data_IF_547728202122
#
_entry.id   IF_547728202122
#
_cell.length_a   1.000
_cell.length_b   1.000
_cell.length_c   1.000
_cell.angle_alpha   90.00
_cell.angle_beta   90.00
_cell.angle_gamma   90.00
#
_symmetry.space_group_name_H-M   'P 1'
#
loop_
_entity.id
_entity.type
_entity.pdbx_description
1 polymer ?
#
# COMPACT_ATOMS: atom_id res chain seq x y z
N UNK A 1 -29.19 24.72 -58.85
CA UNK A 1 -28.69 25.74 -59.75
C UNK A 1 -27.42 26.67 -59.08
N UNK A 2 -26.26 26.82 -59.95
CA UNK A 2 -25.21 26.06 -60.67
C UNK A 2 -24.07 26.73 -60.22
N UNK A 3 -23.09 25.54 -60.07
CA UNK A 3 -21.78 25.72 -61.49
C UNK A 3 -20.84 26.69 -61.20
N UNK A 4 -19.61 25.86 -61.32
CA UNK A 4 -17.95 26.32 -61.44
C UNK A 4 -18.00 27.86 -62.28
N UNK A 5 -16.66 28.33 -62.16
CA UNK A 5 -15.78 28.37 -63.61
C UNK A 5 -14.12 28.95 -62.73
N UNK A 6 -13.14 27.95 -63.07
CA UNK A 6 -12.26 28.09 -64.05
C UNK A 6 -11.48 29.22 -63.76
N UNK A 7 -10.32 29.91 -64.85
CA UNK A 7 -8.74 29.01 -64.65
C UNK A 7 -7.92 30.15 -65.03
N UNK A 8 -6.57 29.88 -64.62
CA UNK A 8 -5.28 30.58 -65.54
C UNK A 8 -4.35 30.36 -65.22
N UNK A 9 -3.09 29.22 -65.16
CA UNK A 9 -2.59 29.19 -66.36
C UNK A 9 -1.51 30.23 -66.52
N UNK A 10 -0.22 29.55 -65.94
CA UNK A 10 0.74 29.74 -67.70
C UNK A 10 2.09 29.39 -66.73
N UNK A 11 2.77 28.50 -67.30
CA UNK A 11 4.20 27.67 -67.47
C UNK A 11 5.29 28.27 -66.86
N UNK A 12 6.38 27.57 -66.22
CA UNK A 12 7.14 26.73 -66.35
C UNK A 12 8.92 27.96 -67.25
N UNK A 13 9.67 28.15 -65.89
CA UNK A 13 11.15 27.85 -66.67
C UNK A 13 11.84 27.34 -65.35
N UNK A 14 12.68 26.28 -66.08
CA UNK A 14 13.80 25.18 -65.05
C UNK A 14 15.40 26.11 -65.62
N UNK A 15 15.96 26.17 -64.05
CA UNK A 15 17.51 25.86 -64.37
C UNK A 15 17.88 24.77 -63.00
N UNK A 16 19.09 24.15 -63.14
CA UNK A 16 19.39 23.31 -62.53
C UNK A 16 21.11 23.80 -61.95
N UNK A 17 20.94 23.91 -60.49
CA UNK A 17 22.64 23.90 -60.21
C UNK A 17 22.32 23.19 -57.99
N UNK A 18 22.87 22.31 -58.39
CA UNK A 18 23.95 22.52 -57.20
C UNK A 18 24.00 21.64 -56.17
N UNK A 19 23.82 20.66 -56.15
CA UNK A 19 24.54 19.85 -55.07
C UNK A 19 25.12 20.36 -53.44
N UNK A 20 24.89 20.29 -52.75
CA UNK A 20 24.96 19.89 -51.17
C UNK A 20 24.26 18.72 -50.41
N UNK A 21 24.46 17.92 -50.54
CA UNK A 21 24.06 16.70 -49.28
C UNK A 21 24.49 17.09 -47.90
N UNK A 22 24.21 18.09 -47.18
CA UNK A 22 24.34 17.69 -45.46
C UNK A 22 23.62 16.89 -44.75
N UNK A 23 24.23 15.74 -45.41
CA UNK A 23 24.29 14.73 -44.17
C UNK A 23 25.09 15.35 -43.27
N UNK A 24 24.22 15.95 -42.10
CA UNK A 24 24.02 16.18 -40.69
C UNK A 24 23.66 15.04 -39.82
N UNK A 25 24.78 14.03 -39.44
CA UNK A 25 23.85 12.59 -38.53
C UNK A 25 25.31 13.28 -37.94
N UNK A 26 24.17 13.53 -36.92
CA UNK A 26 25.08 13.79 -35.66
C UNK A 26 25.17 12.62 -34.37
N UNK A 27 25.94 12.38 -33.32
CA UNK A 27 26.09 11.10 -32.75
C UNK A 27 24.96 11.33 -31.52
N UNK A 28 23.80 11.88 -31.71
CA UNK A 28 22.87 12.54 -30.22
C UNK A 28 21.85 11.33 -30.25
N UNK A 29 22.57 9.68 -31.26
CA UNK A 29 21.31 8.46 -30.74
C UNK A 29 21.65 7.39 -29.65
N UNK A 30 23.16 7.62 -29.44
CA UNK A 30 23.52 6.36 -28.84
C UNK A 30 23.49 6.44 -27.51
N UNK A 31 23.38 8.05 -26.02
CA UNK A 31 23.37 8.00 -24.95
C UNK A 31 21.65 7.85 -24.55
N UNK A 32 20.74 8.40 -25.54
CA UNK A 32 19.63 7.90 -25.01
C UNK A 32 19.22 6.31 -25.51
N UNK A 33 19.78 5.81 -26.28
CA UNK A 33 19.67 4.43 -26.48
C UNK A 33 19.92 3.61 -24.89
N UNK A 34 21.40 3.77 -24.49
CA UNK A 34 21.86 3.31 -23.48
C UNK A 34 21.21 3.40 -22.11
N UNK A 35 20.51 4.45 -21.84
CA UNK A 35 20.17 4.93 -20.95
C UNK A 35 18.42 4.30 -20.71
N UNK A 36 17.68 3.88 -22.03
CA UNK A 36 16.62 3.19 -21.99
C UNK A 36 17.11 1.82 -22.06
N UNK A 37 18.38 0.98 -22.31
CA UNK A 37 18.67 -0.43 -22.12
C UNK A 37 18.90 -0.63 -20.36
N UNK A 38 19.80 0.89 -19.66
CA UNK A 38 20.02 0.31 -18.41
C UNK A 38 18.21 0.50 -17.41
N UNK A 39 17.63 1.47 -18.19
CA UNK A 39 16.43 1.46 -17.40
C UNK A 39 15.61 0.29 -17.45
N UNK A 40 15.32 -0.45 -18.50
CA UNK A 40 14.77 -1.81 -18.73
C UNK A 40 15.89 -2.94 -18.12
N UNK A 41 16.51 -2.87 -18.11
CA UNK A 41 17.57 -4.04 -17.06
C UNK A 41 17.03 -3.53 -15.73
N UNK A 42 17.31 -2.59 -15.08
CA UNK A 42 17.26 -2.19 -13.71
C UNK A 42 15.54 -2.88 -13.44
N UNK A 43 14.70 -2.57 -14.38
CA UNK A 43 13.23 -3.02 -13.90
C UNK A 43 13.30 -4.28 -14.00
N UNK A 44 13.69 -5.26 -15.20
CA UNK A 44 13.84 -6.52 -14.72
C UNK A 44 14.55 -7.25 -13.51
N UNK A 45 15.86 -6.63 -12.88
CA UNK A 45 16.47 -6.98 -11.90
C UNK A 45 15.62 -6.53 -10.66
N UNK A 46 14.60 -5.44 -10.97
CA UNK A 46 13.59 -5.23 -9.11
C UNK A 46 12.61 -6.78 -9.50
N UNK A 47 12.02 -6.90 -10.85
CA UNK A 47 11.21 -7.64 -10.63
C UNK A 47 11.91 -9.50 -10.09
N UNK A 48 12.88 -9.61 -10.86
CA UNK A 48 13.37 -10.88 -10.25
C UNK A 48 13.70 -10.82 -8.80
N UNK A 49 14.16 -9.61 -8.05
CA UNK A 49 14.33 -9.28 -6.78
C UNK A 49 12.90 -9.73 -6.25
N UNK A 50 12.26 -8.93 -6.21
CA UNK A 50 11.01 -9.36 -5.95
C UNK A 50 10.10 -10.53 -5.77
N UNK A 51 10.06 -11.45 -7.13
CA UNK A 51 9.80 -12.76 -7.01
C UNK A 51 10.73 -13.75 -6.65
N UNK A 52 12.24 -13.33 -5.73
CA UNK A 52 12.97 -14.50 -4.92
C UNK A 52 12.80 -13.75 -3.48
N UNK A 53 12.16 -12.74 -3.04
CA UNK A 53 11.68 -11.86 -2.01
C UNK A 53 10.19 -12.56 -1.88
N UNK A 54 8.88 -12.86 -2.48
CA UNK A 54 7.58 -12.81 -2.32
C UNK A 54 7.73 -14.24 -3.04
N UNK A 55 8.05 -15.12 -3.80
CA UNK A 55 7.60 -15.88 -3.99
C UNK A 55 6.60 -16.06 -5.00
N UNK A 56 6.49 -15.28 -5.66
CA UNK A 56 5.22 -14.43 -6.87
C UNK A 56 5.59 -13.61 -7.66
N UNK A 57 4.94 -13.66 -8.63
CA UNK A 57 5.22 -12.55 -9.71
C UNK A 57 4.00 -11.43 -9.20
N UNK A 58 4.70 -10.11 -9.25
CA UNK A 58 3.36 -9.25 -9.07
C UNK A 58 2.86 -8.48 -10.53
N UNK A 59 1.35 -8.13 -10.48
CA UNK A 59 1.14 -7.95 -11.73
C UNK A 59 1.43 -6.83 -12.36
N UNK A 60 0.89 -6.46 -13.92
CA UNK A 60 1.63 -5.44 -14.37
C UNK A 60 1.34 -3.68 -13.85
N UNK A 61 -0.20 -3.75 -13.24
CA UNK A 61 -0.48 -2.47 -12.96
C UNK A 61 0.23 -2.07 -11.80
N UNK A 62 0.77 -3.02 -10.74
CA UNK A 62 1.58 -3.16 -9.75
C UNK A 62 3.28 -1.76 -10.11
N UNK A 63 3.59 -2.61 -11.51
CA UNK A 63 4.88 -1.70 -12.28
C UNK A 63 4.77 -0.44 -12.58
N UNK A 64 3.39 -0.20 -13.05
CA UNK A 64 2.90 1.06 -14.20
C UNK A 64 2.20 1.79 -12.98
N UNK A 65 1.91 1.27 -11.83
CA UNK A 65 1.37 2.12 -10.59
C UNK A 65 2.68 3.15 -10.17
N UNK A 66 3.86 2.23 -10.11
CA UNK A 66 5.30 2.94 -9.48
C UNK A 66 5.46 3.97 -10.11
N UNK A 67 5.58 3.55 -11.82
CA UNK A 67 6.09 4.07 -12.87
C UNK A 67 5.24 5.52 -12.84
N UNK A 68 3.89 5.46 -12.78
CA UNK A 68 3.16 6.82 -12.69
C UNK A 68 3.02 7.61 -11.47
N UNK A 69 3.28 6.97 -10.51
CA UNK A 69 3.29 7.63 -8.93
C UNK A 69 4.69 8.83 -9.05
N UNK A 70 5.61 7.98 -9.87
CA UNK A 70 7.25 8.60 -9.92
C UNK A 70 7.44 9.76 -10.94
N UNK A 71 6.68 9.84 -11.49
CA UNK A 71 5.74 10.99 -12.57
C UNK A 71 4.84 12.02 -11.91
N UNK A 72 4.61 11.84 -10.99
CA UNK A 72 3.41 12.99 -10.34
C UNK A 72 4.64 13.89 -9.85
N UNK A 73 4.48 15.26 -10.52
CA UNK A 73 4.45 16.24 -10.36
C UNK A 73 4.22 16.47 -8.23
N UNK A 74 5.23 17.48 -7.71
CA UNK A 74 4.94 17.51 -6.26
C UNK A 74 3.44 17.59 -5.45
N UNK A 75 3.11 18.59 -5.99
CA UNK A 75 1.75 18.73 -6.09
C UNK A 75 0.72 17.67 -5.50
N UNK A 76 0.70 16.86 -6.58
CA UNK A 76 -0.08 15.64 -6.13
C UNK A 76 0.47 14.29 -5.46
N UNK A 77 1.55 14.19 -5.50
CA UNK A 77 2.06 13.19 -4.47
C UNK A 77 1.78 13.76 -2.66
N UNK A 78 1.82 14.99 -2.56
CA UNK A 78 0.84 15.87 -1.67
C UNK A 78 -0.21 15.58 -1.22
N UNK A 79 -1.19 15.54 -2.34
CA UNK A 79 -2.46 15.06 -2.81
C UNK A 79 -2.83 13.61 -2.44
N UNK A 80 -2.24 12.86 -2.34
CA UNK A 80 -1.71 11.44 -2.72
C UNK A 80 -1.87 10.93 -1.37
N UNK A 81 -0.86 11.22 -0.57
CA UNK A 81 -0.49 11.37 0.63
C UNK A 81 -1.11 12.13 1.91
N UNK A 82 -1.40 13.11 1.82
CA UNK A 82 -1.86 13.87 3.13
C UNK A 82 -3.18 13.91 2.31
N UNK A 83 -4.20 14.16 1.95
CA UNK A 83 -5.50 14.18 1.77
C UNK A 83 -6.06 13.01 1.47
N UNK A 84 -5.49 12.30 0.49
CA UNK A 84 -6.40 10.71 0.63
C UNK A 84 -5.49 9.59 1.52
N UNK A 85 -4.45 9.90 2.41
CA UNK A 85 -3.46 9.61 3.04
C UNK A 85 -2.71 8.17 3.14
N UNK A 86 -2.78 8.35 1.83
CA UNK A 86 -1.82 6.84 1.68
C UNK A 86 -0.77 7.10 0.97
N UNK A 87 -0.35 6.11 1.74
CA UNK A 87 1.68 5.74 0.99
C UNK A 87 1.85 4.37 0.83
N UNK A 88 2.93 4.37 -0.17
CA UNK A 88 3.41 3.28 -0.80
C UNK A 88 4.44 2.26 0.35
N UNK A 89 4.16 1.09 0.17
CA UNK A 89 4.72 0.39 1.12
C UNK A 89 5.19 -0.89 0.46
N UNK A 90 5.54 -1.86 1.52
CA UNK A 90 5.71 -3.52 1.14
C UNK A 90 6.58 -4.23 -0.35
N UNK A 91 6.37 -4.08 -1.45
CA UNK A 91 6.85 -4.61 -2.50
C UNK A 91 7.15 -3.20 -2.93
N UNK A 92 6.75 -2.00 -2.95
CA UNK A 92 7.36 -0.75 -3.09
C UNK A 92 8.50 -0.26 -1.94
N UNK A 93 8.36 -0.69 -1.64
CA UNK A 93 10.08 -0.22 -0.57
C UNK A 93 11.31 -1.08 -1.39
N UNK A 94 11.06 -2.32 -1.70
CA UNK A 94 11.49 -3.19 -2.63
C UNK A 94 12.12 -2.32 -3.96
N UNK A 95 10.92 -2.07 -4.83
CA UNK A 95 11.09 -1.14 -6.11
C UNK A 95 11.94 -0.05 -6.00
N UNK A 96 11.40 0.89 -4.36
CA UNK A 96 12.62 1.91 -4.04
C UNK A 96 13.96 1.26 -3.74
N UNK A 97 14.56 0.01 -3.62
CA UNK A 97 15.77 0.11 -3.45
C UNK A 97 16.25 0.26 -1.81
N UNK A 98 15.13 0.00 -1.12
CA UNK A 98 15.27 -0.29 0.35
C UNK A 98 15.70 -1.23 0.67
N UNK A 99 16.05 -2.50 -0.12
CA UNK A 99 16.17 -4.01 0.21
C UNK A 99 17.90 -4.04 -0.42
N UNK A 100 18.56 -3.27 -1.06
CA UNK A 100 19.43 -3.54 -1.79
C UNK A 100 20.94 -3.85 -1.24
N UNK A 101 21.20 -3.79 0.18
CA UNK A 101 22.29 -3.89 1.11
C UNK A 101 21.77 -4.08 2.59
N UNK A 102 20.43 -4.53 2.52
CA UNK A 102 19.77 -5.35 3.93
C UNK A 102 19.80 -6.41 3.74
N UNK A 103 20.25 -7.11 4.96
CA UNK A 103 20.31 -8.72 5.40
C UNK A 103 19.47 -8.63 6.31
N UNK A 104 18.03 -9.01 5.90
CA UNK A 104 16.67 -9.39 6.11
C UNK A 104 16.79 -10.23 7.87
N UNK A 105 16.19 -9.84 8.67
CA UNK A 105 16.26 -10.76 10.29
C UNK A 105 15.55 -11.78 9.65
N UNK A 106 13.98 -11.47 9.26
CA UNK A 106 12.92 -11.85 8.80
C UNK A 106 12.41 -12.10 7.44
N UNK A 107 11.76 -12.96 7.11
CA UNK A 107 11.62 -12.95 5.54
C UNK A 107 10.34 -11.63 5.11
N UNK A 108 10.91 -11.63 3.86
CA UNK A 108 10.12 -10.39 2.95
C UNK A 108 8.90 -10.19 3.15
N UNK A 109 8.45 -11.32 3.10
CA UNK A 109 7.00 -11.75 3.07
C UNK A 109 6.38 -10.97 4.73
N UNK A 110 6.57 -11.00 5.49
CA UNK A 110 6.59 -10.35 6.95
C UNK A 110 6.36 -8.87 6.77
N UNK A 111 7.03 -8.36 5.87
CA UNK A 111 7.13 -6.67 5.47
C UNK A 111 6.07 -5.96 5.48
N UNK A 112 5.48 -5.30 6.61
CA UNK A 112 4.19 -4.82 6.25
C UNK A 112 2.89 -5.92 6.11
N UNK A 113 3.06 -6.37 7.05
CA UNK A 113 2.14 -8.10 6.84
C UNK A 113 1.54 -7.69 8.44
N UNK A 114 0.24 -7.36 8.58
CA UNK A 114 -0.44 -6.76 9.75
C UNK A 114 -0.76 -8.32 10.23
N UNK A 115 -1.37 -8.11 11.63
CA UNK A 115 -1.78 -9.42 12.64
C UNK A 115 -2.70 -10.37 11.63
N UNK A 116 -3.75 -10.10 10.80
CA UNK A 116 -4.91 -10.65 10.26
C UNK A 116 -4.74 -10.68 8.81
N UNK A 117 -3.39 -10.31 8.46
CA UNK A 117 -3.37 -10.92 7.07
C UNK A 117 -3.39 -11.86 6.62
N UNK A 118 -4.60 -12.62 5.65
CA UNK A 118 -3.87 -13.99 5.57
C UNK A 118 -2.88 -13.90 4.25
N UNK A 119 -2.16 -15.21 4.23
CA UNK A 119 -1.36 -15.71 3.47
C UNK A 119 -1.74 -15.17 1.77
N UNK A 120 -2.45 -15.33 1.33
CA UNK A 120 -3.06 -14.51 -0.12
C UNK A 120 -2.77 -13.17 -0.33
N UNK A 121 -2.88 -12.06 0.81
CA UNK A 121 -3.43 -10.88 0.73
C UNK A 121 -1.22 -10.19 1.29
N UNK A 122 -0.88 -9.04 0.46
CA UNK A 122 0.39 -9.19 0.26
C UNK A 122 0.05 -7.26 -0.19
N UNK A 123 0.43 -6.45 1.48
CA UNK A 123 -0.07 -5.05 1.83
C UNK A 123 1.16 -4.23 0.80
N UNK A 124 0.40 -3.36 -0.22
CA UNK A 124 1.31 -2.81 -1.29
C UNK A 124 0.85 -0.94 -0.78
N UNK A 125 -0.21 -0.70 -0.06
CA UNK A 125 -0.28 0.42 0.65
C UNK A 125 -0.64 0.80 2.18
N UNK A 126 -0.37 1.78 2.45
CA UNK A 126 -0.71 2.16 4.19
C UNK A 126 -1.38 2.95 4.39
N UNK A 127 -2.87 3.13 4.51
CA UNK A 127 -3.54 4.56 5.52
C UNK A 127 -3.21 5.31 6.45
N UNK A 128 -3.59 6.30 6.86
CA UNK A 128 -3.02 7.02 8.06
C UNK A 128 -4.11 6.67 8.90
N UNK A 129 -5.49 5.79 8.60
CA UNK A 129 -6.37 5.61 10.24
C UNK A 129 -6.77 4.51 10.35
N UNK A 130 -6.69 3.69 11.34
CA UNK A 130 -6.78 2.35 12.25
C UNK A 130 -6.28 0.74 11.77
N UNK A 131 -5.38 1.33 10.58
CA UNK A 131 -4.18 0.30 10.32
C UNK A 131 -5.34 0.07 8.95
N UNK A 132 -5.62 1.19 8.63
CA UNK A 132 -6.27 1.15 7.10
C UNK A 132 -5.41 0.74 5.98
N UNK A 133 -5.22 -0.21 5.18
CA UNK A 133 -3.91 -0.96 4.18
C UNK A 133 -4.90 -1.36 2.86
N UNK A 134 -3.82 -1.67 2.24
CA UNK A 134 -4.27 -2.30 0.92
C UNK A 134 -3.48 -3.17 -0.02
N UNK A 135 -3.85 -4.09 -0.43
CA UNK A 135 -3.37 -5.56 -0.67
C UNK A 135 -4.00 -6.41 -1.70
N UNK A 136 -2.44 -6.43 -2.41
CA UNK A 136 -3.26 -7.92 -3.85
C UNK A 136 -4.06 -9.05 -2.76
N UNK A 137 -4.79 -9.37 -3.39
CA UNK A 137 -5.03 -10.47 -2.99
C UNK A 137 -4.58 -11.61 -4.17
N UNK A 138 -4.31 -12.76 -3.85
CA UNK A 138 -4.23 -13.76 -4.63
C UNK A 138 -4.80 -15.16 -4.34
N UNK A 139 -5.66 -15.74 -5.21
CA UNK A 139 -6.60 -17.11 -4.84
C UNK A 139 -5.50 -18.32 -5.53
N UNK A 140 -4.80 -17.83 -6.49
CA UNK A 140 -4.07 -18.62 -7.26
C UNK A 140 -2.91 -18.19 -7.42
N UNK A 141 -1.62 -17.73 -7.49
CA UNK A 141 -0.59 -16.79 -7.86
C UNK A 141 0.03 -17.33 -9.40
N UNK A 142 -0.29 -18.71 -9.88
CA UNK A 142 0.05 -18.89 -11.23
C UNK A 142 -0.72 -18.56 -12.09
N UNK A 143 -1.74 -19.00 -11.30
CA UNK A 143 -3.41 -18.98 -12.65
C UNK A 143 -4.29 -17.94 -12.57
N UNK A 144 -4.38 -17.50 -11.68
CA UNK A 144 -5.45 -16.29 -11.68
C UNK A 144 -5.04 -14.76 -11.36
N UNK A 145 -5.67 -13.63 -12.00
CA UNK A 145 -4.93 -12.70 -11.69
C UNK A 145 -5.92 -11.96 -9.98
N UNK A 146 -4.62 -11.42 -9.61
CA UNK A 146 -5.31 -10.97 -8.50
C UNK A 146 -6.23 -9.78 -8.48
N UNK A 147 -6.87 -9.77 -7.54
CA UNK A 147 -7.66 -8.51 -7.23
C UNK A 147 -6.86 -7.43 -5.80
N UNK A 148 -7.31 -6.36 -6.23
CA UNK A 148 -6.96 -5.63 -4.79
C UNK A 148 -8.18 -5.61 -3.83
N UNK A 149 -7.50 -5.51 -2.52
CA UNK A 149 -8.43 -5.46 -1.06
C UNK A 149 -8.19 -4.69 -0.12
N UNK A 150 -9.05 -4.15 0.75
CA UNK A 150 -8.75 -3.12 1.76
C UNK A 150 -9.62 -3.70 2.75
N UNK A 151 -9.06 -3.53 3.91
CA UNK A 151 -9.82 -3.05 5.49
C UNK A 151 -8.49 -2.65 6.09
N UNK A 152 -9.61 -2.36 7.46
CA UNK A 152 -8.69 -1.84 8.79
C UNK A 152 -8.06 -3.14 9.62
N UNK A 153 -7.16 -3.03 9.99
CA UNK A 153 -6.15 -3.94 10.68
C UNK A 153 -6.67 -3.86 12.28
N UNK A 154 -7.17 -2.60 12.50
CA UNK A 154 -7.60 -2.24 14.09
C UNK A 154 -9.20 -2.82 14.04
N UNK A 155 -9.83 -3.02 13.07
CA UNK A 155 -11.73 -2.88 13.44
C UNK A 155 -12.18 -4.38 12.74
N UNK A 156 -13.83 -4.33 13.02
CA UNK A 156 -14.40 -5.71 13.04
C UNK A 156 -13.64 -6.33 11.53
N UNK A 157 -12.54 -6.14 10.99
CA UNK A 157 -12.00 -7.50 10.00
C UNK A 157 -12.98 -7.72 8.61
N UNK A 158 -14.03 -6.81 8.03
CA UNK A 158 -14.47 -6.73 6.88
C UNK A 158 -13.75 -6.10 5.98
N UNK A 159 -13.17 -7.39 5.05
CA UNK A 159 -12.24 -7.01 3.74
C UNK A 159 -13.84 -5.97 2.30
N UNK A 160 -13.18 -5.24 1.58
CA UNK A 160 -13.77 -4.78 0.78
C UNK A 160 -12.75 -5.05 -0.64
N UNK A 161 -13.58 -5.19 -1.81
CA UNK A 161 -12.57 -5.14 -3.27
C UNK A 161 -12.64 -4.23 -3.91
N UNK A 162 -11.92 -2.51 -3.48
CA UNK A 162 -12.17 -1.45 -4.03
C UNK A 162 -12.09 -1.66 -6.07
N UNK A 163 -11.78 -2.73 -6.04
CA UNK A 163 -11.15 -2.76 -7.75
C UNK A 163 -9.86 -3.50 -7.73
N UNK A 164 -9.60 -4.37 -9.01
CA UNK A 164 -8.73 -5.18 -9.43
C UNK A 164 -7.57 -4.92 -10.25
N UNK A 165 -7.18 -3.21 -9.54
CA UNK A 165 -6.17 -2.91 -10.05
C UNK A 165 -5.76 -1.64 -9.25
N UNK A 166 -4.47 -1.42 -8.59
CA UNK A 166 -4.25 -0.10 -7.74
C UNK A 166 -4.68 1.50 -8.18
N UNK A 167 -4.89 1.58 -9.04
CA UNK A 167 -5.50 2.66 -9.90
C UNK A 167 -7.10 2.50 -9.44
N UNK A 168 -7.78 1.96 -9.66
CA UNK A 168 -9.26 1.13 -9.36
C UNK A 168 -9.54 1.64 -7.93
N UNK A 169 -8.22 1.17 -7.27
CA UNK A 169 -8.66 0.85 -5.23
C UNK A 169 -8.46 2.90 -5.16
N UNK A 170 -7.48 3.25 -5.66
CA UNK A 170 -6.54 4.66 -5.42
C UNK A 170 -8.12 5.91 -5.89
N UNK A 171 -8.62 5.61 -7.07
CA UNK A 171 -9.83 6.27 -7.78
C UNK A 171 -11.28 6.13 -6.39
N UNK A 172 -11.47 4.72 -6.32
CA UNK A 172 -12.43 4.44 -5.16
C UNK A 172 -12.25 4.91 -3.82
N UNK A 173 -11.36 4.82 -3.22
CA UNK A 173 -11.23 5.75 -2.22
C UNK A 173 -11.01 7.23 -2.29
N UNK A 174 -10.84 7.48 -3.46
CA UNK A 174 -10.46 8.88 -3.90
C UNK A 174 -12.21 9.51 -3.83
N UNK A 175 -12.96 9.09 -4.40
CA UNK A 175 -14.88 9.08 -4.58
C UNK A 175 -14.89 9.03 -3.10
N UNK A 176 -14.74 8.05 -2.42
CA UNK A 176 -15.16 8.27 -0.70
C UNK A 176 -14.83 9.51 0.18
N UNK A 177 -13.78 9.81 0.01
CA UNK A 177 -12.86 10.98 0.46
C UNK A 177 -13.31 12.08 0.09
N UNK A 178 -13.72 12.20 -1.17
CA UNK A 178 -14.52 13.38 -1.70
C UNK A 178 -16.34 13.66 -1.21
N UNK A 179 -16.89 12.39 -0.94
CA UNK A 179 -18.38 12.34 -0.49
C UNK A 179 -18.32 12.98 1.13
N UNK A 180 -17.00 12.22 1.54
CA UNK A 180 -16.83 12.45 3.09
C UNK A 180 -16.66 14.24 3.44
N UNK A 181 -15.91 14.55 2.37
CA UNK A 181 -15.77 16.05 2.78
C UNK A 181 -17.06 17.02 2.51
N UNK A 182 -17.43 16.64 1.54
CA UNK A 182 -18.96 17.32 1.10
C UNK A 182 -19.46 17.38 2.19
N UNK A 183 -19.91 15.91 2.50
CA UNK A 183 -20.30 15.82 4.27
C UNK A 183 -20.09 17.01 5.15
N UNK A 184 -18.80 16.88 5.25
CA UNK A 184 -18.26 17.96 6.47
C UNK A 184 -18.44 19.33 6.01
N UNK A 185 -18.02 19.64 4.75
CA UNK A 185 -18.60 20.85 4.88
C UNK A 185 -20.02 21.26 5.53
N UNK A 186 -21.03 20.87 5.09
CA UNK A 186 -22.44 20.93 6.02
C UNK A 186 -22.50 20.54 7.31
N UNK A 187 -21.70 19.71 7.70
CA UNK A 187 -21.44 19.50 9.35
C UNK A 187 -20.94 20.42 10.47
N UNK A 188 -19.96 20.58 9.58
CA UNK A 188 -18.43 22.20 10.04
C UNK A 188 -18.35 23.07 8.85
N UNK A 189 -19.12 24.24 9.75
CA UNK A 189 -19.32 25.18 8.03
C UNK A 189 -17.96 26.00 9.05
N UNK A 190 -17.20 26.20 9.86
CA UNK A 190 -15.94 26.70 10.74
C UNK A 190 -14.88 26.16 9.70
N UNK A 191 -14.86 24.82 9.21
CA UNK A 191 -14.03 24.61 8.75
C UNK A 191 -14.24 24.16 6.63
N UNK A 192 -15.54 24.62 6.59
CA UNK A 192 -15.82 24.74 5.13
C UNK A 192 -14.71 24.95 3.72
N UNK A 193 -13.69 26.20 4.32
CA UNK A 193 -13.61 26.92 2.97
C UNK A 193 -11.91 25.69 3.06
N UNK A 194 -11.21 25.10 4.15
CA UNK A 194 -10.50 23.92 4.26
C UNK A 194 -10.57 22.94 3.67
N UNK A 195 -12.08 22.52 3.58
CA UNK A 195 -12.53 21.15 3.17
C UNK A 195 -12.70 21.28 1.35
N UNK A 196 -13.55 22.90 1.21
CA UNK A 196 -13.88 23.18 -0.41
C UNK A 196 -11.96 22.82 -0.97
N UNK A 197 -10.64 23.55 0.05
CA UNK A 197 -10.01 23.79 -0.96
C UNK A 197 -8.89 21.95 -1.39
N UNK A 198 -9.20 20.77 0.29
CA UNK A 198 -9.38 19.87 -0.23
C UNK A 198 -10.04 19.19 -1.51
N UNK A 199 -10.98 19.05 -1.69
CA UNK A 199 -11.91 18.50 -2.58
C UNK A 199 -12.01 19.01 -3.57
N UNK A 200 -11.34 20.81 -3.85
CA UNK A 200 -10.67 21.04 -5.32
C UNK A 200 -9.15 20.20 -5.78
N UNK A 201 -8.16 20.21 -4.68
CA UNK A 201 -7.31 18.94 -5.22
C UNK A 201 -7.55 17.96 -5.20
N UNK A 202 -8.23 17.10 -4.54
CA UNK A 202 -8.83 15.72 -5.40
C UNK A 202 -9.21 15.92 -6.25
N UNK A 203 -10.05 16.46 -6.84
CA UNK A 203 -10.59 16.71 -8.36
C UNK A 203 -9.57 17.12 -9.23
N UNK A 204 -8.57 17.68 -8.93
CA UNK A 204 -7.79 17.86 -9.81
C UNK A 204 -7.06 16.77 -10.11
N UNK A 205 -6.40 15.82 -8.81
CA UNK A 205 -5.61 14.75 -8.87
C UNK A 205 -5.99 13.72 -9.77
N UNK A 206 -7.64 13.59 -9.69
CA UNK A 206 -8.07 12.60 -10.59
C UNK A 206 -8.40 12.75 -11.75
N UNK A 207 -7.90 13.86 -12.32
CA UNK A 207 -8.09 13.90 -13.33
C UNK A 207 -6.33 13.42 -14.36
N UNK A 208 -5.66 12.95 -13.26
CA UNK A 208 -4.30 12.55 -13.55
C UNK A 208 -4.15 11.04 -13.15
N UNK A 209 -5.77 10.39 -12.84
CA UNK A 209 -5.45 8.76 -12.89
C UNK A 209 -5.24 8.41 -14.23
N UNK A 210 -4.80 7.32 -14.45
CA UNK A 210 -5.28 6.45 -15.59
C UNK A 210 -6.63 6.14 -15.81
N UNK A 211 -7.65 5.95 -16.60
CA UNK A 211 -8.61 5.28 -17.09
C UNK A 211 -7.78 3.70 -17.35
N UNK A 212 -8.64 2.62 -16.12
CA UNK A 212 -7.90 1.31 -16.21
C UNK A 212 -9.48 0.35 -17.41
N UNK A 213 -8.89 -0.29 -18.20
CA UNK A 213 -9.72 -0.30 -19.22
C UNK A 213 -10.52 -2.15 -19.35
N UNK A 214 -9.82 -2.45 -18.38
CA UNK A 214 -10.04 -4.12 -17.73
C UNK A 214 -10.04 -4.60 -16.19
N UNK A 215 -11.47 -4.43 -15.93
CA UNK A 215 -12.05 -5.03 -14.65
C UNK A 215 -12.24 -6.44 -14.44
N UNK A 216 -10.96 -6.96 -13.43
CA UNK A 216 -10.93 -8.61 -13.18
C UNK A 216 -12.29 -8.67 -12.15
N UNK A 217 -13.36 -9.50 -12.46
CA UNK A 217 -14.35 -9.88 -11.76
C UNK A 217 -13.50 -11.24 -10.80
N UNK A 218 -13.55 -11.12 -9.66
CA UNK A 218 -13.28 -12.47 -8.51
C UNK A 218 -14.37 -13.06 -7.92
N UNK A 219 -14.51 -14.31 -7.91
CA UNK A 219 -16.05 -14.91 -7.88
C UNK A 219 -15.51 -16.32 -6.66
N UNK A 220 -15.72 -15.96 -5.01
CA UNK A 220 -15.35 -16.98 -4.35
C UNK A 220 -16.24 -18.15 -4.49
N UNK A 221 -16.14 -19.19 -4.32
CA UNK A 221 -16.41 -20.26 -4.77
C UNK A 221 -17.37 -20.33 -2.83
N UNK A 222 -16.65 -20.12 -1.92
CA UNK A 222 -17.30 -19.85 -0.63
C UNK A 222 -16.90 -18.71 -0.29
N UNK A 223 -17.70 -18.21 0.81
CA UNK A 223 -18.00 -17.14 1.71
C UNK A 223 -17.12 -17.36 2.78
N UNK A 224 -16.26 -16.55 3.16
CA UNK A 224 -15.63 -16.55 4.67
C UNK A 224 -16.38 -15.27 5.70
N UNK A 225 -16.07 -15.49 6.93
CA UNK A 225 -16.18 -14.78 7.41
C UNK A 225 -15.78 -12.83 7.76
N UNK A 226 -14.87 -12.99 7.03
CA UNK A 226 -13.91 -11.73 6.30
C UNK A 226 -14.51 -11.16 5.06
N UNK A 227 -15.43 -11.98 4.25
CA UNK A 227 -16.23 -11.53 3.32
C UNK A 227 -15.39 -11.47 2.08
N UNK A 228 -14.24 -11.91 2.07
CA UNK A 228 -13.56 -12.10 1.10
C UNK A 228 -13.70 -13.52 0.07
N UNK A 229 -13.69 -14.52 0.95
CA UNK A 229 -14.22 -15.98 0.36
C UNK A 229 -12.80 -16.59 0.14
N UNK A 230 -12.81 -17.16 -0.17
CA UNK A 230 -11.70 -18.88 -0.91
C UNK A 230 -12.47 -19.27 -2.57
N UNK A 231 -11.56 -19.49 -3.28
CA UNK A 231 -11.69 -19.98 -4.96
C UNK A 231 -10.93 -21.11 -4.30
N UNK A 232 -11.88 -22.39 -4.39
CA UNK A 232 -11.67 -23.94 -4.77
C UNK A 232 -11.84 -24.14 -5.99
N UNK A 233 -10.96 -24.68 -6.97
CA UNK A 233 -11.47 -25.43 -8.62
C UNK A 233 -12.94 -26.30 -8.49
N UNK A 234 -13.03 -26.39 -8.98
CA UNK A 234 -14.12 -27.98 -9.06
C UNK A 234 -13.87 -28.95 -9.19
N UNK A 235 -13.12 -30.37 -7.95
CA UNK A 235 -12.36 -31.17 -8.26
C UNK A 235 -13.65 -32.03 -8.94
N UNK A 236 -12.91 -32.85 -10.29
CA UNK A 236 -13.82 -33.79 -11.22
C UNK A 236 -14.37 -34.50 -9.94
N UNK A 237 -15.77 -34.41 -9.77
CA UNK A 237 -16.30 -35.97 -9.42
C UNK A 237 -16.52 -35.57 -8.21
N UNK A 238 -16.51 -35.02 -6.83
CA UNK A 238 -16.80 -34.98 -5.87
C UNK A 238 -17.11 -33.23 -5.36
N UNK A 239 -18.49 -33.47 -4.48
CA UNK A 239 -19.03 -32.06 -4.07
C UNK A 239 -18.01 -31.47 -3.15
N UNK A 240 -18.15 -30.34 -3.01
CA UNK A 240 -17.39 -29.10 -2.16
C UNK A 240 -17.17 -29.94 -0.93
N UNK A 241 -16.05 -29.02 -0.50
CA UNK A 241 -15.90 -28.74 1.69
C UNK A 241 -17.22 -28.64 1.97
N UNK A 242 -17.90 -30.07 2.35
CA UNK A 242 -19.25 -29.94 3.03
C UNK A 242 -19.11 -29.55 4.59
N UNK A 243 -19.41 -28.51 4.94
CA UNK A 243 -19.50 -27.91 6.32
C UNK A 243 -20.91 -28.18 6.87
N UNK A 244 -21.00 -28.81 8.04
CA UNK A 244 -22.01 -28.95 8.81
C UNK A 244 -22.72 -28.10 9.49
N UNK A 245 -21.75 -27.30 10.07
CA UNK A 245 -22.00 -26.08 11.48
C UNK A 245 -21.64 -24.70 10.34
N UNK A 246 -22.64 -24.23 11.32
CA UNK A 246 -22.68 -22.54 10.64
C UNK A 246 -21.80 -21.62 10.99
N UNK A 247 -21.44 -20.45 10.27
CA UNK A 247 -20.72 -19.77 10.93
C UNK A 247 -20.75 -19.23 12.28
N UNK A 248 -22.06 -18.97 12.67
CA UNK A 248 -22.63 -19.12 14.11
C UNK A 248 -22.00 -19.90 15.14
N UNK A 249 -22.22 -20.94 14.77
CA UNK A 249 -22.03 -22.26 15.79
C UNK A 249 -20.69 -22.10 16.22
N UNK A 250 -19.58 -22.16 15.11
CA UNK A 250 -17.96 -21.78 14.98
C UNK A 250 -17.83 -20.42 16.09
N UNK A 251 -18.31 -19.06 15.54
CA UNK A 251 -18.05 -18.30 16.28
C UNK A 251 -18.61 -18.54 18.33
N UNK A 252 -19.86 -19.11 18.23
CA UNK A 252 -20.17 -19.61 19.95
C UNK A 252 -19.18 -20.66 20.15
N UNK A 253 -18.48 -21.44 19.37
CA UNK A 253 -17.76 -22.57 19.95
C UNK A 253 -16.12 -21.70 19.93
N UNK A 254 -16.07 -20.61 19.54
CA UNK A 254 -14.97 -20.20 19.82
C UNK A 254 -14.47 -19.59 21.10
N UNK A 255 -15.63 -19.01 21.45
CA UNK A 255 -15.85 -18.18 22.80
C UNK A 255 -16.15 -18.96 24.04
N UNK A 256 -16.59 -19.94 23.77
CA UNK A 256 -16.64 -20.90 24.80
C UNK A 256 -14.88 -21.49 25.32
N UNK A 257 -14.23 -21.73 24.02
CA UNK A 257 -12.76 -22.52 24.34
C UNK A 257 -11.97 -21.44 24.97
N UNK A 258 -12.02 -19.59 24.32
CA UNK A 258 -11.41 -18.81 25.40
C UNK A 258 -12.13 -18.79 26.45
N UNK A 259 -13.35 -18.13 26.92
CA UNK A 259 -13.72 -18.47 28.25
C UNK A 259 -13.44 -19.57 29.21
N UNK A 260 -13.41 -20.63 28.48
CA UNK A 260 -12.79 -22.07 29.46
C UNK A 260 -11.34 -21.45 29.79
N UNK A 261 -10.58 -20.91 28.66
CA UNK A 261 -9.30 -21.02 29.36
C UNK A 261 -8.55 -19.75 30.08
N UNK A 262 -9.44 -18.51 29.82
CA UNK A 262 -9.74 -17.64 31.40
C UNK A 262 -9.80 -18.27 32.49
N UNK A 263 -10.93 -18.76 32.41
CA UNK A 263 -11.29 -19.28 33.83
C UNK A 263 -10.40 -20.33 34.35
N UNK A 264 -9.40 -20.99 33.41
CA UNK A 264 -8.41 -21.75 33.84
C UNK A 264 -7.17 -21.20 34.53
N UNK A 265 -6.70 -20.04 33.69
CA UNK A 265 -5.34 -19.27 34.01
C UNK A 265 -6.31 -18.26 35.57
N UNK A 266 -7.53 -18.02 35.45
CA UNK A 266 -7.29 -17.82 36.74
C UNK A 266 -7.68 -18.55 37.94
N UNK A 267 -7.76 -19.77 38.11
CA UNK A 267 -7.80 -20.68 39.01
C UNK A 267 -6.73 -21.04 39.33
N UNK A 268 -5.46 -21.44 37.91
CA UNK A 268 -4.37 -21.58 38.31
C UNK A 268 -3.59 -20.71 39.08
N UNK A 269 -3.85 -19.19 39.14
CA UNK A 269 -3.40 -18.33 40.11
C UNK A 269 -3.76 -18.31 41.35
N UNK A 270 -5.19 -18.46 41.72
CA UNK A 270 -5.81 -18.84 42.99
C UNK A 270 -5.26 -19.79 43.96
N UNK A 271 -4.67 -21.03 42.83
CA UNK A 271 -4.07 -21.94 43.83
C UNK A 271 -2.84 -22.07 44.14
N UNK A 272 -2.05 -20.65 44.07
CA UNK A 272 -0.89 -20.72 45.44
C UNK A 272 -1.35 -19.50 45.90
N UNK A 273 -1.44 -20.19 46.84
CA UNK A 273 -0.73 -19.33 48.12
C UNK A 273 -0.51 -20.92 49.24
N UNK A 274 0.74 -21.43 48.96
CA UNK A 274 1.08 -22.12 50.40
C UNK A 274 2.43 -23.03 50.18
N UNK A 275 3.43 -22.22 51.05
CA UNK A 275 5.02 -22.90 51.51
C UNK A 275 6.02 -23.57 49.89
N UNK A 276 7.06 -22.91 50.04
CA UNK A 276 8.48 -22.74 50.27
C UNK A 276 9.26 -21.53 51.04
N UNK A 277 9.58 -21.59 51.99
CA UNK A 277 10.21 -21.03 52.49
C UNK A 277 11.78 -21.75 52.45
N UNK A 278 12.82 -21.10 52.25
CA UNK A 278 14.18 -21.69 52.55
C UNK A 278 14.63 -22.73 51.23
N UNK A 279 15.39 -21.92 50.90
CA UNK A 279 16.94 -22.03 49.99
C UNK A 279 17.32 -21.24 49.15
N UNK A 280 18.11 -20.39 48.93
CA UNK A 280 18.01 -19.05 48.25
C UNK A 280 19.74 -19.73 47.30
N UNK A 281 19.11 -20.46 46.21
CA UNK A 281 20.40 -20.88 45.41
C UNK A 281 21.05 -19.71 44.70
N UNK A 282 22.70 -19.44 44.14
CA UNK A 282 23.00 -17.61 43.67
C UNK A 282 22.74 -17.48 42.30
N UNK A 283 21.60 -17.54 41.88
CA UNK A 283 21.45 -17.68 40.06
C UNK A 283 20.46 -16.03 39.78
N UNK A 284 19.76 -15.33 40.39
CA UNK A 284 19.12 -14.56 40.38
C UNK A 284 19.08 -13.13 40.76
N UNK A 285 20.03 -12.97 40.44
CA UNK A 285 20.88 -11.58 40.96
C UNK A 285 20.94 -10.87 39.42
N UNK A 286 20.30 -10.58 38.31
CA UNK A 286 20.52 -9.86 37.27
C UNK A 286 19.48 -8.96 36.51
N UNK A 287 18.17 -8.90 37.22
CA UNK A 287 16.92 -9.09 36.32
C UNK A 287 16.18 -8.30 37.63
N UNK A 288 16.51 -7.44 38.74
CA UNK A 288 15.74 -6.39 39.45
C UNK A 288 16.40 -4.94 39.41
N UNK A 289 17.18 -4.49 38.81
CA UNK A 289 17.90 -3.30 38.55
C UNK A 289 18.06 -2.54 38.15
N UNK A 290 16.43 -2.20 37.15
CA UNK A 290 16.77 -0.89 36.09
C UNK A 290 15.33 -0.85 36.10
N UNK A 291 14.62 -0.93 37.17
CA UNK A 291 13.12 -0.06 36.67
C UNK A 291 13.01 1.00 38.20
N UNK A 292 14.23 1.51 38.65
CA UNK A 292 13.66 2.45 39.66
C UNK A 292 14.55 3.52 39.24
N UNK A 293 14.41 4.27 38.32
CA UNK A 293 14.98 5.30 37.98
C UNK A 293 13.92 6.09 37.38
N UNK A 294 14.07 7.74 37.33
CA UNK A 294 12.47 8.37 36.68
C UNK A 294 11.36 8.05 36.42
N UNK A 295 10.81 8.20 38.18
CA UNK A 295 9.80 9.15 38.08
C UNK A 295 9.87 10.30 39.36
N UNK A 296 10.15 11.52 38.79
CA UNK A 296 9.67 12.89 39.59
C UNK A 296 10.61 14.18 38.89
N UNK A 297 9.48 15.35 37.88
CA UNK A 297 9.82 16.30 38.35
C UNK A 297 8.39 16.91 38.03
N UNK A 298 8.28 17.82 38.82
CA UNK A 298 6.65 18.95 38.21
C UNK A 298 6.91 20.20 37.79
N UNK A 299 6.28 20.83 37.86
CA UNK A 299 6.26 21.79 36.30
C UNK A 299 6.18 23.07 36.90
N UNK A 300 6.44 23.98 35.58
CA UNK A 300 6.36 25.26 35.60
C UNK A 300 6.87 26.18 34.37
N UNK A 301 6.44 27.03 34.07
CA UNK A 301 6.78 28.51 33.31
C UNK A 301 7.53 28.75 31.68
N UNK A 302 6.72 29.32 30.73
CA UNK A 302 6.80 30.21 30.41
C UNK A 302 7.35 30.42 29.07
N UNK A 303 7.13 30.06 27.84
CA UNK A 303 7.31 31.88 26.48
C UNK A 303 8.58 31.95 25.84
N UNK A 304 8.21 32.00 24.53
CA UNK A 304 8.48 32.32 23.40
C UNK A 304 9.84 31.30 22.85
N UNK A 305 10.30 31.82 21.46
CA UNK A 305 9.21 31.70 20.38
C UNK A 305 10.36 29.91 19.19
N UNK A 306 9.60 29.45 18.61
CA UNK A 306 10.32 28.49 17.20
C UNK A 306 10.47 29.10 16.30
N UNK A 307 11.71 29.39 15.69
CA UNK A 307 11.84 29.70 14.30
C UNK A 307 11.88 28.94 13.21
N UNK A 308 11.61 29.36 12.38
CA UNK A 308 10.73 28.65 11.18
C UNK A 308 12.30 28.27 10.21
N UNK A 309 12.42 26.63 9.80
CA UNK A 309 13.57 26.32 8.81
C UNK A 309 13.16 24.52 8.28
N UNK A 310 13.05 24.40 7.39
CA UNK A 310 12.28 23.72 6.67
C UNK A 310 12.26 21.79 7.05
N UNK A 311 11.31 21.06 7.24
CA UNK A 311 10.88 20.02 7.36
C UNK A 311 11.57 18.57 6.37
N UNK A 312 12.68 19.15 5.91
CA UNK A 312 13.88 18.08 5.26
C UNK A 312 14.70 17.19 6.37
N UNK A 313 14.77 17.45 7.53
CA UNK A 313 15.82 16.95 8.39
C UNK A 313 14.82 16.54 9.60
N UNK A 314 13.87 15.99 9.51
CA UNK A 314 13.20 15.38 10.85
C UNK A 314 13.08 14.12 10.50
N UNK A 315 12.88 13.72 9.21
CA UNK A 315 12.74 12.21 8.45
C UNK A 315 13.73 10.91 9.16
N UNK A 316 15.49 11.98 8.85
CA UNK A 316 16.43 11.02 8.70
C UNK A 316 16.81 10.76 10.52
N UNK A 317 16.35 11.72 11.48
CA UNK A 317 16.64 11.63 12.82
C UNK A 317 15.33 10.40 13.47
N UNK A 318 14.50 9.82 13.05
CA UNK A 318 13.74 8.91 13.58
C UNK A 318 14.59 7.69 13.16
N UNK A 319 14.88 7.51 12.49
CA UNK A 319 15.61 6.34 11.77
C UNK A 319 16.71 6.03 12.62
N UNK A 320 17.38 6.72 13.66
CA UNK A 320 18.93 6.19 14.34
C UNK A 320 18.43 5.51 15.13
N UNK A 321 17.36 6.32 16.02
CA UNK A 321 17.43 6.12 17.21
C UNK A 321 16.56 4.38 17.64
N UNK A 322 16.15 4.02 17.14
CA UNK A 322 14.89 2.79 17.15
C UNK A 322 16.16 1.61 17.04
N UNK A 323 17.08 1.17 17.01
CA UNK A 323 17.84 0.16 17.28
C UNK A 323 19.13 0.19 18.16
N UNK A 324 19.11 -0.12 19.36
CA UNK A 324 19.88 -0.73 20.28
C UNK A 324 18.84 -0.55 21.63
N UNK A 325 18.78 -1.49 22.37
CA UNK A 325 17.77 -2.13 23.36
C UNK A 325 17.55 -3.80 23.31
#
# INVERSE_FOLDING_TARGET
MSILDRRNFLRMTTSAVGLTLLTGCGPAGKSNQQNVEKAAAMKHERDEQLHALYGIRFPRDFFDFWEWYNELPPEFVNTFEEELGIRLVGPFDVLAGKFDDVKLRYPAVLHWRYLYDPPEFFTVFSGNTDGLHWGYWFDDPARLPPVVSAFWASDAFELWSPGSTLFEAVASWSDGAKESLEENIEHDPDHADEYRDSLAALTKFERRLPTTSCSVSRKPTHQTPELMGVVIPPHAGKAGPETTQTLQDWQRSARQIESQQSRNGTRERERKPHRCAGQASPQRRFIKRLNSQRCAVHPSALDQPVSTAPARQAVENWYHQGFMG
#
